data_IF_999376006607
#
_entry.id   IF_999376006607
#
_cell.length_a   1.000
_cell.length_b   1.000
_cell.length_c   1.000
_cell.angle_alpha   90.00
_cell.angle_beta   90.00
_cell.angle_gamma   90.00
#
_symmetry.space_group_name_H-M   'P 1'
#
loop_
_entity.id
_entity.type
_entity.pdbx_description
1 polymer ?
#
# COMPACT_ATOMS: atom_id res chain seq x y z
N UNK A 1 -13.41 -14.59 -1.82
CA UNK A 1 -13.63 -13.20 -2.44
C UNK A 1 -12.72 -12.87 -3.67
N UNK A 2 -13.41 -11.80 -4.21
CA UNK A 2 -12.98 -11.23 -5.72
C UNK A 2 -12.02 -9.72 -5.40
N UNK A 3 -10.80 -9.99 -5.41
CA UNK A 3 -10.38 -8.69 -5.39
C UNK A 3 -11.11 -7.20 -6.28
N UNK A 4 -12.10 -7.76 -7.39
CA UNK A 4 -12.45 -6.86 -8.15
C UNK A 4 -13.76 -6.04 -7.49
N UNK A 5 -14.50 -7.30 -6.67
CA UNK A 5 -15.36 -6.48 -6.23
C UNK A 5 -15.23 -5.81 -5.25
N UNK A 6 -14.31 -5.65 -4.40
CA UNK A 6 -13.73 -4.83 -2.98
C UNK A 6 -13.41 -3.86 -3.62
N UNK A 7 -12.80 -3.92 -5.23
CA UNK A 7 -11.98 -2.48 -6.04
C UNK A 7 -13.61 -1.76 -5.69
N UNK A 8 -14.49 -2.57 -6.26
CA UNK A 8 -15.79 -1.88 -6.88
C UNK A 8 -16.82 -1.06 -6.03
N UNK A 9 -16.46 -1.26 -4.62
CA UNK A 9 -16.99 -1.17 -3.17
C UNK A 9 -16.20 -0.38 -3.15
N UNK A 10 -14.56 -0.23 -2.85
CA UNK A 10 -13.81 1.16 -2.30
C UNK A 10 -14.38 1.97 -3.44
N UNK A 11 -14.34 1.98 -5.09
CA UNK A 11 -14.72 3.12 -5.58
C UNK A 11 -16.29 3.43 -5.65
N UNK A 12 -17.11 3.07 -4.68
CA UNK A 12 -18.41 3.71 -4.67
C UNK A 12 -18.41 4.40 -3.39
N UNK A 13 -17.77 3.73 -2.30
CA UNK A 13 -17.84 4.18 -0.76
C UNK A 13 -16.34 4.80 -0.04
N UNK A 14 -16.10 6.19 -0.81
CA UNK A 14 -14.86 6.16 -0.16
C UNK A 14 -14.55 6.87 1.62
N UNK A 15 -15.57 6.88 2.17
CA UNK A 15 -15.84 6.57 3.50
C UNK A 15 -15.37 5.38 3.89
N UNK A 16 -15.21 4.42 3.65
CA UNK A 16 -15.01 2.90 4.01
C UNK A 16 -13.36 2.53 4.11
N UNK A 17 -12.87 2.49 4.90
CA UNK A 17 -11.84 1.20 4.98
C UNK A 17 -12.23 0.11 4.30
N UNK A 18 -11.84 -0.36 2.78
CA UNK A 18 -11.83 -1.77 2.42
C UNK A 18 -10.43 -2.32 2.58
N UNK A 19 -10.28 -3.63 2.94
CA UNK A 19 -9.17 -4.33 2.65
C UNK A 19 -9.67 -5.31 2.51
N UNK A 20 -8.82 -6.22 1.75
CA UNK A 20 -8.96 -7.54 1.24
C UNK A 20 -7.25 -8.06 1.45
N UNK A 21 -7.29 -9.31 1.86
CA UNK A 21 -6.39 -10.29 2.25
C UNK A 21 -6.27 -11.24 1.63
N UNK A 22 -4.90 -11.77 1.15
CA UNK A 22 -4.94 -12.98 0.56
C UNK A 22 -4.32 -13.93 1.64
N UNK A 23 -4.60 -15.35 1.25
CA UNK A 23 -4.24 -16.32 2.38
C UNK A 23 -3.05 -16.37 2.44
N UNK A 24 -2.20 -16.31 1.09
CA UNK A 24 -0.97 -16.02 0.88
C UNK A 24 -0.42 -15.30 0.02
N UNK A 25 0.35 -14.45 -0.16
CA UNK A 25 0.70 -13.66 -1.09
C UNK A 25 0.59 -13.78 -2.55
N UNK A 26 1.51 -15.27 -2.51
CA UNK A 26 1.90 -16.08 -4.30
C UNK A 26 0.28 -15.87 -4.65
N UNK A 27 -1.15 -16.18 -4.16
CA UNK A 27 -1.87 -15.86 -4.55
C UNK A 27 -2.61 -14.53 -5.52
N UNK A 28 -1.88 -13.58 -4.91
CA UNK A 28 -1.90 -12.58 -6.00
C UNK A 28 -2.13 -12.29 -7.39
N UNK A 29 -1.34 -13.58 -7.90
CA UNK A 29 -1.28 -13.67 -9.33
C UNK A 29 -2.89 -14.08 -9.74
N UNK A 30 -3.94 -14.55 -9.19
CA UNK A 30 -5.09 -14.90 -9.75
C UNK A 30 -5.74 -13.58 -9.79
N UNK A 31 -5.94 -12.29 -9.40
CA UNK A 31 -6.32 -11.23 -9.30
C UNK A 31 -5.53 -10.33 -10.54
N UNK A 32 -4.39 -10.77 -10.98
CA UNK A 32 -3.34 -10.12 -12.14
C UNK A 32 -3.90 -8.91 -12.48
N UNK A 33 -5.01 -8.87 -13.38
CA UNK A 33 -5.85 -8.49 -14.36
C UNK A 33 -6.55 -7.15 -13.90
N UNK A 34 -6.95 -7.62 -12.25
CA UNK A 34 -7.49 -6.65 -11.63
C UNK A 34 -6.60 -5.52 -11.20
N UNK A 35 -5.37 -5.82 -10.31
CA UNK A 35 -4.49 -5.34 -10.25
C UNK A 35 -3.94 -4.31 -10.84
N UNK A 36 -3.14 -5.11 -12.75
CA UNK A 36 -2.95 -3.65 -13.66
C UNK A 36 -3.58 -3.00 -13.94
N UNK A 37 -5.01 -3.84 -14.29
CA UNK A 37 -6.08 -2.68 -15.40
C UNK A 37 -6.70 -1.63 -14.64
N UNK A 38 -6.68 -2.26 -13.16
CA UNK A 38 -7.82 -1.46 -12.22
C UNK A 38 -7.01 -0.84 -11.39
N UNK A 39 -6.13 -1.43 -10.54
CA UNK A 39 -5.19 -0.56 -8.94
C UNK A 39 -4.31 0.19 -9.41
N UNK A 40 -3.70 -0.57 -10.45
CA UNK A 40 -2.55 0.50 -11.12
C UNK A 40 -2.73 1.38 -11.96
N UNK A 41 -3.50 1.56 -12.98
CA UNK A 41 -3.60 2.36 -14.26
C UNK A 41 -4.82 2.84 -13.99
N UNK A 42 -6.10 2.92 -12.69
CA UNK A 42 -7.35 3.05 -13.19
C UNK A 42 -7.50 4.58 -12.64
N UNK A 43 -6.61 5.03 -11.70
CA UNK A 43 -6.59 6.41 -11.54
C UNK A 43 -6.11 7.16 -12.60
N UNK A 44 -4.88 7.25 -13.08
CA UNK A 44 -4.46 7.45 -14.54
C UNK A 44 -5.49 7.59 -15.94
N UNK A 45 -5.87 6.36 -15.96
CA UNK A 45 -6.59 6.16 -17.00
C UNK A 45 -8.53 6.94 -17.33
N UNK A 46 -8.38 6.75 -15.92
CA UNK A 46 -10.10 6.97 -15.37
C UNK A 46 -10.51 8.05 -14.62
N UNK A 47 -9.49 8.30 -14.28
CA UNK A 47 -9.70 9.42 -12.80
C UNK A 47 -10.69 8.54 -11.48
N UNK A 48 -10.15 7.77 -10.95
CA UNK A 48 -10.43 6.84 -10.50
C UNK A 48 -9.97 6.57 -8.83
N UNK A 49 -10.22 7.14 -7.87
CA UNK A 49 -9.54 7.12 -7.14
C UNK A 49 -10.01 5.86 -6.31
N UNK A 50 -9.18 4.93 -5.95
CA UNK A 50 -9.77 4.01 -5.10
C UNK A 50 -8.77 3.61 -3.73
N UNK A 51 -9.76 3.18 -2.96
CA UNK A 51 -9.07 3.56 -1.34
C UNK A 51 -8.63 1.93 -0.54
N UNK A 52 -8.42 0.78 -1.79
CA UNK A 52 -8.08 0.01 -1.10
C UNK A 52 -6.75 -0.92 -0.25
N UNK A 53 -7.05 -1.24 0.24
CA UNK A 53 -5.66 -2.05 1.29
C UNK A 53 -5.69 -3.51 0.57
N UNK A 54 -4.48 -3.97 0.11
CA UNK A 54 -4.03 -5.30 -0.25
C UNK A 54 -2.91 -5.43 0.97
N UNK A 55 -3.71 -6.71 1.96
CA UNK A 55 -2.73 -7.41 2.94
C UNK A 55 -2.37 -8.63 2.13
N UNK A 56 -1.11 -8.64 1.82
CA UNK A 56 -0.03 -9.89 0.92
C UNK A 56 0.73 -10.13 1.74
N UNK A 57 0.48 -11.90 2.39
CA UNK A 57 1.78 -12.40 3.38
C UNK A 57 2.64 -12.66 2.58
N UNK A 58 3.56 -12.08 3.13
CA UNK A 58 4.69 -12.78 2.41
C UNK A 58 5.91 -13.54 3.51
N UNK A 59 6.94 -14.55 3.27
CA UNK A 59 7.73 -14.72 4.37
C UNK A 59 8.40 -15.98 3.89
N UNK A 60 10.01 -16.30 3.80
CA UNK A 60 10.82 -17.31 3.38
C UNK A 60 11.02 -18.26 4.59
N UNK A 61 10.04 -18.56 5.09
CA UNK A 61 9.67 -19.56 6.18
C UNK A 61 9.86 -21.27 6.11
N UNK A 62 10.41 -21.09 4.92
CA UNK A 62 10.55 -22.68 4.16
C UNK A 62 9.71 -23.71 3.82
N UNK A 63 8.29 -23.44 3.81
CA UNK A 63 6.84 -23.39 3.82
C UNK A 63 6.74 -24.04 2.00
N UNK A 64 7.54 -23.52 1.09
CA UNK A 64 7.80 -23.74 -0.66
C UNK A 64 7.54 -22.96 -0.89
N UNK A 65 7.38 -23.06 -2.54
CA UNK A 65 7.68 -21.91 -3.40
C UNK A 65 6.55 -21.26 -3.78
N UNK A 66 5.04 -21.74 -3.08
CA UNK A 66 4.01 -21.32 -3.47
C UNK A 66 3.17 -20.54 -1.98
N UNK A 67 4.16 -20.36 -1.69
CA UNK A 67 3.92 -20.08 0.27
C UNK A 67 4.75 -18.77 1.03
N UNK A 68 5.36 -18.46 0.11
CA UNK A 68 6.82 -17.41 0.48
C UNK A 68 7.04 -16.01 0.05
N UNK A 69 6.28 -15.76 -1.30
CA UNK A 69 6.25 -14.60 -1.78
C UNK A 69 5.49 -14.14 -2.54
N UNK A 70 5.23 -12.77 -1.78
CA UNK A 70 4.18 -11.71 -2.51
C UNK A 70 4.59 -11.11 -3.59
N UNK A 71 5.83 -11.71 -4.18
CA UNK A 71 5.94 -10.63 -5.61
C UNK A 71 6.28 -9.42 -5.40
N UNK A 72 6.73 -8.57 -4.68
CA UNK A 72 6.92 -7.51 -4.12
C UNK A 72 7.77 -6.50 -4.95
N UNK A 73 8.61 -7.34 -5.82
CA UNK A 73 9.50 -6.71 -6.85
C UNK A 73 8.21 -6.35 -8.20
N UNK A 74 7.05 -7.18 -8.51
CA UNK A 74 6.06 -6.90 -9.28
C UNK A 74 5.42 -5.19 -9.14
N UNK A 75 5.08 -5.24 -8.04
CA UNK A 75 4.63 -4.37 -7.23
C UNK A 75 5.27 -2.92 -7.39
N UNK A 76 6.55 -3.30 -7.46
CA UNK A 76 7.38 -1.82 -7.28
C UNK A 76 7.65 -1.59 -8.68
N UNK A 77 7.82 -2.40 -9.88
CA UNK A 77 7.80 -2.22 -11.50
C UNK A 77 6.53 -2.02 -11.82
N UNK A 78 5.86 -1.86 -11.48
CA UNK A 78 4.27 -0.83 -11.16
C UNK A 78 3.80 0.01 -10.90
N UNK A 79 5.08 0.58 -10.20
CA UNK A 79 4.72 1.73 -9.24
C UNK A 79 5.58 3.04 -10.66
N UNK A 80 4.54 4.24 -10.71
CA UNK A 80 5.01 4.97 -11.34
C UNK A 80 5.60 6.33 -10.93
N UNK A 81 6.72 5.83 -10.22
CA UNK A 81 7.86 6.44 -9.34
C UNK A 81 9.42 6.16 -9.82
N UNK A 82 9.29 7.93 -10.50
CA UNK A 82 10.74 8.31 -11.16
C UNK A 82 12.09 7.78 -10.18
N UNK A 83 13.01 6.92 -10.47
CA UNK A 83 14.14 6.90 -9.44
C UNK A 83 15.21 8.11 -10.11
N UNK A 84 14.97 9.44 -10.55
CA UNK A 84 15.62 10.38 -10.73
C UNK A 84 15.03 11.42 -10.02
N UNK A 85 13.67 11.12 -9.88
CA UNK A 85 12.89 12.79 -9.67
C UNK A 85 12.68 12.65 -7.95
N UNK A 86 13.54 13.61 -7.67
CA UNK A 86 13.34 14.02 -6.23
C UNK A 86 12.43 14.51 -5.93
N UNK A 87 11.61 14.85 -4.88
CA UNK A 87 10.29 16.06 -4.95
C UNK A 87 11.33 16.63 -4.32
N UNK A 88 11.28 18.27 -4.56
CA UNK A 88 11.99 19.66 -4.28
C UNK A 88 13.39 20.08 -4.59
N UNK A 89 13.83 18.75 -5.54
CA UNK A 89 15.31 18.86 -6.30
C UNK A 89 14.87 19.39 -7.81
N UNK A 90 14.10 20.03 -8.29
CA UNK A 90 13.47 20.05 -9.62
C UNK A 90 14.11 21.70 -9.70
N UNK A 91 15.18 22.12 -11.15
CA UNK A 91 15.27 22.89 -11.18
C UNK A 91 13.60 23.86 -11.93
N UNK A 92 12.79 24.36 -11.25
CA UNK A 92 12.23 25.56 -11.44
C UNK A 92 11.33 25.69 -9.99
N UNK A 93 11.17 25.06 -9.27
CA UNK A 93 10.54 25.01 -7.45
C UNK A 93 11.12 25.96 -6.87
N UNK A 94 9.88 27.10 -6.63
CA UNK A 94 10.08 28.40 -5.82
C UNK A 94 11.07 27.43 -4.43
N UNK A 95 12.17 28.26 -4.40
CA UNK A 95 12.79 27.74 -2.80
C UNK A 95 12.46 27.88 -1.45
N UNK A 96 10.93 28.03 -1.54
CA UNK A 96 10.31 28.08 0.06
C UNK A 96 8.97 26.82 0.16
N UNK A 97 8.88 26.08 -0.79
CA UNK A 97 7.77 25.48 -0.29
C UNK A 97 8.20 24.20 1.05
N UNK A 98 7.17 24.39 1.75
CA UNK A 98 7.07 23.28 2.77
C UNK A 98 7.20 21.72 2.68
N UNK A 99 7.85 21.28 3.65
CA UNK A 99 7.89 19.85 3.25
C UNK A 99 6.41 18.90 2.86
N UNK A 100 5.78 19.30 3.81
CA UNK A 100 3.94 18.62 3.39
C UNK A 100 3.48 19.03 2.41
N UNK A 101 3.97 19.98 1.94
CA UNK A 101 3.36 20.32 0.21
C UNK A 101 4.17 19.42 -0.81
N UNK A 102 5.67 19.49 -0.29
CA UNK A 102 5.83 18.56 -1.42
C UNK A 102 5.61 16.97 -1.11
N UNK A 103 5.43 16.55 0.18
CA UNK A 103 4.88 15.04 0.01
C UNK A 103 3.49 15.11 -0.35
N UNK A 104 2.48 15.85 -0.24
CA UNK A 104 0.73 15.69 -0.92
C UNK A 104 1.41 15.74 -2.26
N UNK A 105 2.17 16.95 -2.70
CA UNK A 105 2.12 16.25 -4.27
C UNK A 105 2.53 14.97 -4.72
N UNK A 106 3.48 14.72 -3.89
CA UNK A 106 3.99 12.92 -4.57
C UNK A 106 2.95 12.53 -4.11
N UNK A 107 2.54 12.14 -3.06
CA UNK A 107 1.14 11.42 -3.03
C UNK A 107 0.04 11.49 -3.72
N UNK A 108 -0.17 12.52 -4.41
CA UNK A 108 -0.95 12.60 -5.33
C UNK A 108 -0.47 12.59 -6.61
N UNK A 109 0.45 12.20 -6.95
CA UNK A 109 1.36 11.40 -7.93
C UNK A 109 1.54 10.15 -8.38
N UNK A 110 1.88 9.64 -7.57
CA UNK A 110 2.29 8.34 -7.10
C UNK A 110 0.69 7.51 -7.32
N UNK A 111 1.12 6.18 -8.12
CA UNK A 111 -0.40 5.30 -8.35
C UNK A 111 -0.91 4.35 -7.04
N UNK A 112 0.01 4.29 -5.92
CA UNK A 112 -0.10 3.55 -5.27
C UNK A 112 0.98 3.76 -3.95
N UNK A 113 0.62 3.09 -2.62
CA UNK A 113 1.70 3.33 -2.02
C UNK A 113 1.73 2.00 -1.55
N UNK A 114 3.24 1.57 -1.34
CA UNK A 114 3.61 -0.18 -1.31
C UNK A 114 4.49 0.34 0.10
N UNK A 115 4.00 -0.66 1.02
CA UNK A 115 4.91 -1.12 2.32
C UNK A 115 5.51 -2.30 3.21
N UNK A 116 6.14 -2.10 3.65
CA UNK A 116 6.84 -3.20 4.08
C UNK A 116 6.69 -3.14 5.69
N UNK A 117 5.80 -3.59 6.87
CA UNK A 117 5.71 -3.07 7.71
C UNK A 117 6.06 -3.81 8.93
N UNK A 118 7.11 -3.66 9.91
CA UNK A 118 7.60 -4.74 10.58
C UNK A 118 6.84 -4.81 12.15
N UNK A 119 6.26 -3.73 12.53
CA UNK A 119 5.45 -3.33 13.56
C UNK A 119 3.91 -2.65 13.77
N UNK A 120 3.53 -3.63 14.51
CA UNK A 120 2.02 -3.08 14.54
C UNK A 120 1.77 -2.15 15.03
N UNK A 121 2.54 -1.12 15.71
CA UNK A 121 2.21 0.55 15.41
C UNK A 121 2.11 0.93 14.25
N UNK A 122 3.00 0.90 13.14
CA UNK A 122 3.48 1.04 11.82
C UNK A 122 2.21 0.92 11.23
N UNK A 123 1.61 -0.50 11.13
CA UNK A 123 0.24 -1.14 10.59
C UNK A 123 -0.94 0.32 10.81
N UNK A 124 -0.91 0.44 12.84
CA UNK A 124 -2.14 1.02 12.72
C UNK A 124 -2.09 2.67 12.25
N UNK A 125 -0.85 3.51 12.43
CA UNK A 125 -0.53 4.84 11.60
C UNK A 125 -0.84 4.21 9.62
N UNK A 126 -0.76 3.59 9.74
CA UNK A 126 -0.91 3.63 7.67
C UNK A 126 -2.28 2.97 7.80
N UNK A 127 -3.11 2.21 8.36
CA UNK A 127 -4.31 1.91 8.49
C UNK A 127 -4.99 3.34 8.56
N UNK A 128 -4.74 3.80 9.80
CA UNK A 128 -5.63 5.30 10.06
C UNK A 128 -4.90 6.44 8.77
N UNK A 129 -3.91 6.51 8.35
CA UNK A 129 -3.80 7.59 7.28
C UNK A 129 -4.56 6.72 6.27
N UNK A 130 -5.11 5.93 5.86
CA UNK A 130 -5.50 5.94 4.22
C UNK A 130 -6.98 6.50 4.43
N UNK A 131 -8.04 6.64 6.04
CA UNK A 131 -9.27 7.10 6.50
C UNK A 131 -8.62 8.55 6.68
N UNK A 132 -7.30 9.47 6.94
CA UNK A 132 -7.55 10.36 7.01
C UNK A 132 -7.14 11.23 6.00
N UNK A 133 -6.81 10.46 5.09
CA UNK A 133 -5.93 11.14 3.60
C UNK A 133 -7.34 12.21 3.06
N UNK A 134 -7.07 13.09 2.78
CA UNK A 134 -8.31 13.83 2.05
C UNK A 134 -8.06 12.96 0.86
N UNK A 135 -7.60 12.52 -0.03
CA UNK A 135 -7.87 11.45 -1.41
C UNK A 135 -7.68 10.36 -1.24
N UNK A 136 -7.65 9.21 -1.85
CA UNK A 136 -7.60 7.58 -1.88
C UNK A 136 -6.68 7.16 -2.66
N UNK A 137 -5.93 6.53 -2.30
CA UNK A 137 -4.97 5.85 -2.91
C UNK A 137 -4.97 4.54 -2.40
N UNK A 138 -4.49 3.19 -3.56
CA UNK A 138 -4.52 1.79 -2.90
C UNK A 138 -3.36 1.80 -2.09
N UNK A 139 -3.04 1.01 -1.19
CA UNK A 139 -2.17 0.27 0.28
C UNK A 139 -2.05 -1.12 -0.10
N UNK A 140 -0.74 -0.94 -0.86
CA UNK A 140 -0.13 -2.62 -0.66
C UNK A 140 0.68 -2.74 0.16
N UNK A 141 0.09 -3.92 1.43
CA UNK A 141 1.38 -3.97 2.40
C UNK A 141 1.58 -5.56 2.39
N UNK A 142 2.58 -5.39 2.02
CA UNK A 142 3.52 -6.72 2.08
C UNK A 142 3.39 -7.24 3.54
N UNK A 143 3.03 -8.31 4.10
CA UNK A 143 3.00 -9.10 5.16
C UNK A 143 3.74 -10.11 5.67
N UNK A 144 5.03 -9.95 6.51
CA UNK A 144 5.63 -11.10 7.22
C UNK A 144 4.87 -12.15 7.72
N UNK A 145 4.55 -13.28 7.30
CA UNK A 145 3.52 -14.41 7.77
C UNK A 145 4.23 -14.55 8.86
N UNK A 146 2.96 -15.31 9.78
CA UNK A 146 3.29 -16.22 11.08
C UNK A 146 4.35 -15.35 12.45
N UNK A 147 5.54 -15.53 12.20
CA UNK A 147 6.54 -15.54 13.36
C UNK A 147 6.44 -14.27 13.85
N UNK A 148 6.11 -12.78 12.97
CA UNK A 148 5.93 -11.47 13.64
C UNK A 148 4.91 -11.55 15.13
N UNK A 149 3.87 -12.29 14.04
CA UNK A 149 2.81 -12.03 15.42
C UNK A 149 2.75 -12.92 16.42
N UNK A 150 3.67 -13.83 16.97
CA UNK A 150 3.71 -14.56 17.70
C UNK A 150 5.11 -14.80 18.73
N UNK A 151 5.78 -13.89 18.22
CA UNK A 151 7.32 -13.61 18.61
C UNK A 151 7.16 -11.96 19.57
N UNK A 152 7.01 -12.35 21.30
CA UNK A 152 6.92 -11.15 22.03
C UNK A 152 7.53 -10.22 21.72
N UNK A 153 8.80 -10.21 21.15
CA UNK A 153 9.52 -9.01 20.67
C UNK A 153 9.26 -7.90 20.24
N UNK A 154 7.97 -7.85 19.98
CA UNK A 154 7.57 -7.06 18.46
C UNK A 154 5.40 -6.26 19.52
N UNK A 155 6.28 -6.29 20.50
CA UNK A 155 4.85 -5.41 21.32
C UNK A 155 5.37 -4.22 21.46
N UNK A 156 4.53 -3.66 20.57
CA UNK A 156 4.77 -1.70 20.45
C UNK A 156 4.42 -1.35 21.73
N UNK A 157 4.99 -0.54 22.48
CA UNK A 157 4.22 -0.06 23.57
C UNK A 157 3.79 1.12 23.54
N UNK A 158 2.60 0.98 24.59
CA UNK A 158 1.05 1.90 23.81
C UNK A 158 1.25 3.16 23.58
N UNK A 159 2.41 3.94 24.53
CA UNK A 159 1.73 5.01 24.35
C UNK A 159 3.36 5.49 23.11
N UNK A 160 3.77 4.91 22.12
CA UNK A 160 3.45 5.46 21.08
C UNK A 160 2.83 5.34 19.47
N UNK A 161 1.86 4.73 20.14
CA UNK A 161 0.61 4.58 19.16
C UNK A 161 -0.03 6.24 19.22
N UNK A 162 0.19 6.92 20.12
CA UNK A 162 -1.09 7.89 20.39
C UNK A 162 -0.26 9.11 20.49
N UNK A 163 1.18 9.43 19.99
CA UNK A 163 1.86 10.84 19.39
C UNK A 163 2.15 10.30 18.09
#
# INVERSE_FOLDING_TARGET
>A
MNVAFEVGYSAYNHNTLTMWEAQFGDFCNTCQVAIDTILSSGQTKWGRQVGLVLLLPHGMEGQGPEHSSARLERFLELCDDDCVHMPGKESGVPSGETVEEIMTRQLFEINWIICNLTTSANLFHCLRRQIHMPFRKPLVRHVSTLSIFIIPIIEPDINRLFN
#
